data_IF_659968026221
#
_entry.id   IF_659968026221
#
_cell.length_a   1.000
_cell.length_b   1.000
_cell.length_c   1.000
_cell.angle_alpha   90.00
_cell.angle_beta   90.00
_cell.angle_gamma   90.00
#
_symmetry.space_group_name_H-M   'P 1'
#
loop_
_entity.id
_entity.type
_entity.pdbx_description
1 polymer ?
#
# COMPACT_ATOMS: atom_id res chain seq x y z
N UNK A 1 3.72 -1.52 -10.72
CA UNK A 1 4.03 -2.28 -9.68
C UNK A 1 2.76 -0.88 -8.25
N UNK A 2 2.99 -0.04 -7.67
CA UNK A 2 2.25 0.55 -6.69
C UNK A 2 1.17 0.32 -6.59
N UNK A 3 0.42 0.44 -7.84
CA UNK A 3 -0.92 0.84 -7.44
C UNK A 3 -2.14 -0.89 -7.25
N UNK A 4 -1.29 -2.16 -8.15
CA UNK A 4 -1.50 -3.25 -7.56
C UNK A 4 -1.17 -3.40 -6.03
N UNK A 5 0.09 -2.92 -5.68
CA UNK A 5 0.03 -3.16 -3.96
C UNK A 5 -1.13 -2.37 -3.43
N UNK A 6 -1.02 -1.31 -3.74
CA UNK A 6 -2.49 -0.55 -3.01
C UNK A 6 -3.77 -0.94 -3.12
N UNK A 7 -4.00 -1.69 -4.13
CA UNK A 7 -5.29 -2.38 -4.48
C UNK A 7 -5.28 -3.83 -3.42
N UNK A 8 -4.29 -4.63 -3.31
CA UNK A 8 -4.33 -5.80 -2.79
C UNK A 8 -3.68 -5.23 -0.77
N UNK A 9 -3.62 -3.97 -0.35
CA UNK A 9 -3.23 -3.65 0.69
C UNK A 9 -4.94 -3.28 1.13
N UNK A 10 -5.88 -2.25 0.17
CA UNK A 10 -7.09 -1.85 0.78
C UNK A 10 -8.17 -3.16 0.45
N UNK A 11 -7.72 -4.60 -0.54
CA UNK A 11 -8.52 -5.53 -0.72
C UNK A 11 -8.58 -6.41 0.85
N UNK A 12 -7.16 -6.25 0.99
CA UNK A 12 -6.72 -7.04 2.88
C UNK A 12 -7.63 -6.62 3.85
N UNK A 13 -7.48 -5.33 3.78
CA UNK A 13 -7.64 -4.45 5.01
C UNK A 13 -9.52 -4.59 4.95
N UNK A 14 -9.81 -4.58 3.84
CA UNK A 14 -11.31 -4.42 3.86
C UNK A 14 -12.37 -5.69 4.00
N UNK A 15 -11.08 -6.96 3.33
CA UNK A 15 -12.13 -8.30 4.06
C UNK A 15 -11.85 -8.85 5.20
N UNK A 16 -10.80 -8.44 5.40
CA UNK A 16 -10.45 -8.57 7.61
C UNK A 16 -11.44 -7.80 8.60
N UNK A 17 -11.56 -6.39 7.84
CA UNK A 17 -12.47 -5.58 8.70
C UNK A 17 -14.38 -6.31 8.03
N UNK A 18 -14.38 -6.63 7.44
CA UNK A 18 -15.65 -7.42 7.28
C UNK A 18 -15.72 -8.40 8.24
N UNK A 19 -15.04 -9.14 7.93
CA UNK A 19 -14.64 -10.54 8.47
C UNK A 19 -15.02 -10.43 10.24
N UNK A 20 -14.07 -9.61 11.01
CA UNK A 20 -14.45 -9.17 12.39
C UNK A 20 -15.70 -8.51 12.40
N UNK A 21 -16.54 -7.72 11.46
CA UNK A 21 -17.61 -7.64 11.70
C UNK A 21 -18.51 -8.75 11.78
N UNK A 22 -18.70 -9.23 10.88
CA UNK A 22 -19.80 -10.34 10.85
C UNK A 22 -19.51 -12.01 11.84
N UNK A 23 -18.24 -11.86 12.45
CA UNK A 23 -17.66 -12.62 14.04
C UNK A 23 -18.08 -11.90 14.98
N UNK A 24 -18.19 -10.58 15.07
CA UNK A 24 -18.57 -9.65 16.39
C UNK A 24 -19.61 -8.74 15.63
N UNK A 25 -20.91 -8.77 15.80
CA UNK A 25 -21.38 -7.56 15.17
C UNK A 25 -21.67 -6.60 16.00
N UNK A 26 -21.74 -6.67 17.58
CA UNK A 26 -22.01 -5.86 18.54
C UNK A 26 -20.86 -4.95 18.47
N UNK A 27 -19.33 -5.28 18.09
CA UNK A 27 -18.16 -4.46 18.46
C UNK A 27 -18.45 -3.16 18.45
N UNK A 28 -17.69 -2.34 19.14
CA UNK A 28 -17.66 -0.80 19.44
C UNK A 28 -16.59 -0.34 18.03
N UNK A 29 -17.43 0.58 17.66
CA UNK A 29 -16.82 1.44 16.29
C UNK A 29 -14.98 1.72 16.46
N UNK A 30 -14.68 1.93 17.69
CA UNK A 30 -13.39 2.42 18.25
C UNK A 30 -12.38 0.64 18.22
N UNK A 31 -13.42 -0.08 18.56
CA UNK A 31 -12.37 -1.21 18.35
C UNK A 31 -12.13 -1.95 17.18
N UNK A 32 -13.05 -1.80 16.75
CA UNK A 32 -13.09 -2.02 15.12
C UNK A 32 -12.79 -1.43 14.22
N UNK A 33 -12.19 -0.15 14.19
CA UNK A 33 -11.50 0.96 13.60
C UNK A 33 -9.83 0.22 14.19
N UNK A 34 -9.52 0.12 15.62
CA UNK A 34 -8.15 0.29 16.33
C UNK A 34 -7.90 -1.97 15.46
N UNK A 35 -8.53 -2.50 15.42
CA UNK A 35 -8.69 -3.82 14.73
C UNK A 35 -8.42 -3.46 13.39
N UNK A 36 -9.05 -2.61 11.99
CA UNK A 36 -8.55 -2.48 10.82
C UNK A 36 -7.01 -2.22 10.75
N UNK A 37 -6.38 -1.20 12.12
CA UNK A 37 -5.48 -0.27 11.66
C UNK A 37 -4.46 -1.44 12.07
N UNK A 38 -4.61 -2.49 13.17
CA UNK A 38 -3.71 -3.50 13.48
C UNK A 38 -3.70 -4.59 11.95
N UNK A 39 -4.24 -4.92 11.61
CA UNK A 39 -4.03 -5.56 10.17
C UNK A 39 -3.76 -4.91 9.50
N UNK A 40 -3.57 -3.43 9.02
CA UNK A 40 -2.95 -2.85 8.40
C UNK A 40 -1.35 -2.68 8.51
N UNK A 41 -1.21 -2.32 10.09
CA UNK A 41 0.27 -2.26 10.44
C UNK A 41 1.09 -3.69 10.35
N UNK A 42 0.42 -4.70 10.28
CA UNK A 42 0.68 -5.72 10.04
C UNK A 42 0.93 -6.07 8.39
N UNK A 43 0.57 -5.95 7.89
CA UNK A 43 0.45 -6.11 6.16
C UNK A 43 1.87 -5.14 5.22
N UNK A 44 1.95 -4.10 6.10
CA UNK A 44 2.54 -3.11 6.17
C UNK A 44 4.11 -3.19 5.87
N UNK A 45 4.36 -4.07 6.35
CA UNK A 45 5.44 -4.58 6.56
C UNK A 45 6.20 -5.58 5.81
N UNK A 46 5.51 -6.30 5.15
CA UNK A 46 5.49 -7.36 4.27
C UNK A 46 5.57 -6.56 2.46
N UNK A 47 4.27 -5.75 2.37
CA UNK A 47 4.07 -5.06 1.25
C UNK A 47 5.54 -3.85 0.75
N UNK A 48 5.82 -3.35 2.16
CA UNK A 48 7.08 -2.11 1.72
C UNK A 48 8.00 -3.36 1.14
N UNK A 49 8.18 -4.30 1.42
CA UNK A 49 9.95 -5.46 1.73
C UNK A 49 9.28 -5.33 -0.43
N UNK A 50 8.06 -6.13 -0.32
CA UNK A 50 7.88 -6.17 -1.83
C UNK A 50 7.71 -5.22 -3.09
N UNK A 51 7.17 -3.63 -2.80
CA UNK A 51 7.73 -2.51 -3.43
C UNK A 51 9.11 -2.33 -3.35
N UNK A 52 10.34 -2.19 -2.56
CA UNK A 52 11.73 -1.98 -2.11
C UNK A 52 12.05 -3.15 -3.57
N UNK A 53 11.47 -4.80 -2.88
CA UNK A 53 12.32 -4.99 -4.60
C UNK A 53 11.54 -5.23 -5.86
N UNK A 54 10.38 -4.88 -5.93
CA UNK A 54 9.94 -4.46 -7.18
C UNK A 54 10.65 -3.01 -7.66
N UNK A 55 11.12 -2.58 -6.92
CA UNK A 55 11.69 -1.03 -7.48
C UNK A 55 13.26 -1.15 -7.44
N UNK A 56 13.94 -2.21 -6.79
CA UNK A 56 15.26 -2.71 -7.17
C UNK A 56 15.41 -3.85 -8.80
N UNK A 57 14.42 -4.47 -8.80
CA UNK A 57 14.35 -5.13 -10.03
C UNK A 57 14.12 -4.09 -11.25
N UNK A 58 13.39 -3.12 -10.78
CA UNK A 58 13.19 -2.36 -11.99
C UNK A 58 14.24 -1.10 -12.31
N UNK A 59 15.05 -0.83 -11.20
CA UNK A 59 16.47 -0.18 -11.45
C UNK A 59 17.36 -1.01 -12.70
N UNK A 60 17.25 -2.25 -11.64
CA UNK A 60 18.73 -3.32 -12.73
C UNK A 60 18.22 -3.64 -14.07
N UNK A 61 16.84 -3.44 -14.71
CA UNK A 61 16.85 -3.96 -15.92
C UNK A 61 17.21 -2.28 -16.90
N UNK A 62 17.23 -1.06 -16.07
CA UNK A 62 17.42 0.03 -16.69
C UNK A 62 18.98 0.20 -16.76
N UNK A 63 19.45 -0.18 -15.41
CA UNK A 63 21.16 -0.55 -15.68
C UNK A 63 21.83 -1.53 -16.63
N UNK A 64 20.77 -2.68 -16.86
CA UNK A 64 21.37 -3.26 -18.32
C UNK A 64 21.26 -3.07 -19.08
N UNK A 65 20.12 -1.94 -19.25
CA UNK A 65 19.58 -1.17 -21.13
C UNK A 65 20.89 -0.34 -21.11
N UNK A 66 21.04 0.94 -19.81
CA UNK A 66 22.63 1.48 -19.97
C UNK A 66 23.68 0.95 -20.56
N UNK A 67 24.07 -0.36 -19.90
CA UNK A 67 25.15 -1.00 -20.41
C UNK A 67 25.44 -1.17 -21.75
N UNK A 68 24.23 -1.61 -22.13
CA UNK A 68 24.53 -2.43 -23.53
C UNK A 68 24.16 -1.10 -24.50
N UNK A 69 23.90 0.35 -24.21
CA UNK A 69 24.14 1.57 -25.32
C UNK A 69 25.90 1.77 -24.86
N UNK A 70 25.99 1.62 -24.19
CA UNK A 70 27.68 2.01 -24.60
C UNK A 70 28.06 2.97 -22.97
N UNK A 71 26.77 3.51 -22.36
CA UNK A 71 26.96 4.61 -21.48
C UNK A 71 27.73 4.61 -20.09
N UNK A 72 28.59 5.30 -19.98
CA UNK A 72 29.34 5.34 -18.62
C UNK A 72 28.11 4.71 -17.39
N UNK A 73 28.10 3.95 -16.77
CA UNK A 73 27.72 3.67 -15.60
C UNK A 73 27.39 4.28 -14.40
N UNK A 74 28.50 5.36 -14.11
CA UNK A 74 28.23 7.08 -13.60
C UNK A 74 27.39 7.68 -13.74
N UNK A 75 26.92 7.74 -15.35
CA UNK A 75 25.95 9.27 -15.43
C UNK A 75 24.67 8.19 -15.56
N UNK A 76 24.29 7.30 -16.04
CA UNK A 76 23.05 6.13 -16.04
C UNK A 76 22.90 6.28 -14.65
N UNK A 77 23.77 5.73 -13.47
CA UNK A 77 23.32 6.09 -12.18
C UNK A 77 22.76 7.83 -11.46
N UNK A 78 23.66 8.54 -11.77
CA UNK A 78 23.00 9.67 -11.65
C UNK A 78 21.92 10.05 -11.99
N UNK A 79 21.51 10.23 -13.72
CA UNK A 79 20.34 10.25 -13.73
C UNK A 79 18.96 9.39 -13.23
N UNK A 80 19.50 8.68 -12.67
CA UNK A 80 17.93 7.11 -12.59
C UNK A 80 17.74 7.60 -10.78
N UNK A 81 19.25 7.97 -10.22
CA UNK A 81 18.75 8.10 -8.63
C UNK A 81 17.83 9.06 -8.51
N UNK A 82 17.37 10.10 -8.78
CA UNK A 82 16.47 11.07 -8.27
C UNK A 82 15.14 10.15 -8.70
N UNK A 83 14.81 10.14 -9.64
CA UNK A 83 13.50 9.33 -10.23
C UNK A 83 13.58 8.23 -9.55
N UNK A 84 14.38 7.34 -9.19
CA UNK A 84 13.32 6.24 -8.60
C UNK A 84 13.62 6.19 -7.46
N UNK A 85 14.19 7.39 -6.71
CA UNK A 85 14.03 7.95 -5.05
C UNK A 85 12.76 8.08 -4.93
N UNK A 86 12.64 9.22 -5.67
CA UNK A 86 11.36 10.21 -5.77
C UNK A 86 9.92 9.14 -6.35
N UNK A 87 9.94 7.86 -6.88
CA UNK A 87 8.79 7.07 -6.77
C UNK A 87 9.16 5.60 -5.77
N UNK A 88 10.14 5.79 -5.24
CA UNK A 88 10.15 4.49 -4.55
C UNK A 88 9.53 5.35 -3.18
N UNK A 89 9.59 6.63 -2.50
CA UNK A 89 8.75 7.65 -1.52
C UNK A 89 7.16 7.42 -1.52
N UNK A 90 7.04 8.03 -3.05
CA UNK A 90 5.78 8.55 -3.40
C UNK A 90 4.48 7.08 -3.51
N UNK A 91 5.72 5.90 -3.60
CA UNK A 91 4.70 4.70 -3.41
C UNK A 91 4.89 4.46 -1.81
N UNK A 92 5.98 4.34 -1.35
CA UNK A 92 6.10 3.97 -0.32
C UNK A 92 5.27 5.01 0.98
N UNK A 93 4.48 6.14 0.79
CA UNK A 93 4.02 7.24 1.01
C UNK A 93 2.03 6.69 0.79
N UNK A 94 2.01 6.48 -0.47
CA UNK A 94 0.82 5.91 -0.87
C UNK A 94 0.41 4.81 -0.06
N UNK A 95 1.04 4.02 0.39
CA UNK A 95 0.67 2.56 0.75
C UNK A 95 0.43 2.91 2.17
N UNK A 96 1.50 3.88 3.30
CA UNK A 96 0.57 4.62 4.65
C UNK A 96 -0.21 4.59 4.45
N UNK A 97 -0.86 5.65 3.56
CA UNK A 97 -1.92 6.84 3.46
C UNK A 97 -3.15 5.53 3.16
N UNK A 98 -2.92 4.21 2.44
CA UNK A 98 -3.97 3.51 2.09
C UNK A 98 -4.47 3.12 3.03
N UNK A 99 -3.70 3.08 4.18
CA UNK A 99 -4.45 2.04 5.78
C UNK A 99 -5.74 3.12 5.77
N UNK A 100 -5.23 4.18 6.42
CA UNK A 100 -6.52 5.17 6.94
C UNK A 100 -7.20 5.31 6.29
N UNK A 101 -6.92 5.58 5.19
CA UNK A 101 -8.67 6.16 3.99
C UNK A 101 -9.29 4.90 3.86
N UNK A 102 -8.48 3.62 3.62
CA UNK A 102 -9.66 2.36 3.84
C UNK A 102 -10.54 2.64 4.59
N UNK A 103 -9.82 2.22 6.16
CA UNK A 103 -10.27 2.24 7.52
C UNK A 103 -12.01 3.79 7.14
N UNK A 104 -11.14 4.55 7.10
CA UNK A 104 -12.17 5.96 7.06
C UNK A 104 -13.32 5.62 5.88
N UNK A 105 -13.09 4.82 4.15
CA UNK A 105 -13.91 5.10 3.47
C UNK A 105 -15.52 3.79 4.26
N UNK A 106 -14.83 2.48 4.78
CA UNK A 106 -15.39 1.79 5.25
C UNK A 106 -16.33 2.30 6.46
N UNK A 107 -16.00 2.97 7.17
CA UNK A 107 -16.41 3.52 8.17
C UNK A 107 -17.67 4.69 7.51
N UNK A 108 -17.37 5.23 6.58
CA UNK A 108 -18.48 5.90 6.48
C UNK A 108 -19.21 4.96 5.30
N UNK A 109 -19.26 3.98 4.60
CA UNK A 109 -19.76 2.78 4.12
C UNK A 109 -20.86 2.23 5.14
N UNK A 110 -20.32 2.25 6.23
CA UNK A 110 -21.00 1.14 7.75
C UNK A 110 -21.74 2.23 7.85
N UNK A 111 -21.31 3.48 7.89
CA UNK A 111 -22.50 5.00 8.40
C UNK A 111 -23.39 4.96 8.10
N UNK A 112 -23.70 4.75 6.32
CA UNK A 112 -24.52 5.02 5.51
C UNK A 112 -25.74 3.62 5.02
N UNK A 113 -24.86 2.42 5.42
CA UNK A 113 -25.53 1.31 6.10
C UNK A 113 -26.83 1.31 7.03
N UNK A 114 -26.37 1.17 8.11
CA UNK A 114 -26.81 2.19 9.61
C UNK A 114 -27.56 2.63 9.68
N UNK A 115 -28.22 3.92 8.53
CA UNK A 115 -29.03 4.63 8.61
C UNK A 115 -30.18 4.01 7.84
N UNK A 116 -30.06 3.00 6.93
CA UNK A 116 -31.07 2.02 6.49
C UNK A 116 -31.84 1.55 7.09
N UNK A 117 -31.33 0.65 8.46
CA UNK A 117 -31.94 -0.14 9.43
C UNK A 117 -31.85 0.31 10.98
N UNK A 118 -32.10 1.58 10.99
CA UNK A 118 -33.31 2.33 12.03
C UNK A 118 -34.99 2.41 11.61
#
# INVERSE_FOLDING_TARGET
GTLGAVMDVAITISSGMYEVLQRSPHISMQRWVLAGRNIGRDIMGTMTNILLFSYLAGSLQMLLLYLKNGNTLTYSISMNWSLEISRAITGGIGIVLTIPLTIFLMRIWLSLRGGATR
#
